data_IF_456703904547
#
_entry.id   IF_456703904547
#
_cell.length_a   1.000
_cell.length_b   1.000
_cell.length_c   1.000
_cell.angle_alpha   90.00
_cell.angle_beta   90.00
_cell.angle_gamma   90.00
#
_symmetry.space_group_name_H-M   'P 1'
#
loop_
_entity.id
_entity.type
_entity.pdbx_description
1 polymer ?
#
# COMPACT_ATOMS: atom_id res chain seq x y z
N UNK A 1 13.39 20.07 1.81
CA UNK A 1 14.25 18.97 2.67
C UNK A 1 14.56 18.13 1.48
N UNK A 2 15.66 17.79 1.37
CA UNK A 2 16.40 16.94 0.48
C UNK A 2 16.01 15.39 0.82
N UNK A 3 15.75 14.29 -0.02
CA UNK A 3 15.39 12.92 0.53
C UNK A 3 16.99 12.25 0.03
N UNK A 4 17.78 12.86 -0.66
CA UNK A 4 18.75 12.28 -1.16
C UNK A 4 18.99 10.98 -2.02
N UNK A 5 17.67 11.19 -2.99
CA UNK A 5 16.95 9.91 -3.90
C UNK A 5 17.87 9.76 -4.94
N UNK A 6 18.61 9.00 -5.68
CA UNK A 6 19.13 8.90 -6.92
C UNK A 6 17.52 8.16 -7.99
N UNK A 7 17.40 8.28 -8.69
CA UNK A 7 16.44 7.97 -9.42
C UNK A 7 15.76 8.22 -10.75
N UNK A 8 15.62 7.61 -11.60
CA UNK A 8 14.74 7.93 -12.90
C UNK A 8 14.23 8.55 -13.04
N UNK A 9 12.39 8.49 -12.43
CA UNK A 9 11.58 8.82 -12.00
C UNK A 9 11.39 9.58 -10.97
N UNK A 10 10.66 10.96 -11.01
CA UNK A 10 10.31 11.56 -10.00
C UNK A 10 9.71 11.47 -8.70
N UNK A 11 9.74 12.60 -7.72
CA UNK A 11 9.47 12.20 -6.05
C UNK A 11 7.79 11.91 -6.31
N UNK A 12 6.86 11.28 -6.23
CA UNK A 12 5.64 11.16 -6.56
C UNK A 12 4.86 11.31 -5.56
N UNK A 13 5.19 11.10 -4.31
CA UNK A 13 4.35 10.90 -2.72
C UNK A 13 3.89 12.14 -2.26
N UNK A 14 2.73 11.88 -2.06
CA UNK A 14 1.97 13.26 -1.76
C UNK A 14 2.21 13.43 -0.09
N UNK A 15 2.51 14.20 0.03
CA UNK A 15 2.42 14.56 2.04
C UNK A 15 1.57 14.38 2.51
N UNK A 16 1.61 13.55 4.20
CA UNK A 16 0.15 14.03 4.65
C UNK A 16 0.49 14.64 6.06
N UNK A 17 0.15 15.47 6.67
CA UNK A 17 0.01 16.28 8.21
C UNK A 17 -0.89 15.49 9.23
N UNK A 18 -0.37 15.63 10.18
CA UNK A 18 -0.98 15.40 11.77
C UNK A 18 -0.05 16.11 12.93
N UNK A 19 -0.92 16.55 13.47
CA UNK A 19 -0.35 17.09 14.91
C UNK A 19 1.13 17.84 14.77
N UNK A 20 0.63 18.72 13.67
CA UNK A 20 2.37 19.44 13.38
C UNK A 20 3.41 18.76 13.03
N UNK A 21 3.37 17.39 12.47
CA UNK A 21 3.71 16.32 11.61
C UNK A 21 3.74 16.44 10.57
N UNK A 22 4.90 16.21 9.10
CA UNK A 22 4.58 16.42 7.56
C UNK A 22 4.94 14.79 7.48
N UNK A 23 4.54 14.26 7.03
CA UNK A 23 4.61 12.77 7.09
C UNK A 23 5.18 12.73 5.28
N UNK A 24 5.87 11.85 4.60
CA UNK A 24 6.07 12.01 3.47
C UNK A 24 6.86 10.61 2.63
N UNK A 25 6.36 9.49 2.06
CA UNK A 25 7.14 8.65 1.35
C UNK A 25 8.43 8.59 0.84
N UNK A 26 9.18 8.19 0.72
CA UNK A 26 10.63 8.44 -0.36
C UNK A 26 10.80 6.80 -1.36
N UNK A 27 11.87 7.03 -2.21
CA UNK A 27 12.23 5.96 -3.12
C UNK A 27 12.32 4.61 -2.14
N UNK A 28 12.23 4.14 -2.47
CA UNK A 28 13.12 2.91 -1.96
C UNK A 28 12.54 2.06 -0.57
N UNK A 29 11.20 2.36 -0.52
CA UNK A 29 9.77 1.83 0.70
C UNK A 29 10.76 2.80 1.95
N UNK A 30 11.07 4.02 1.99
CA UNK A 30 11.11 5.19 2.94
C UNK A 30 10.27 5.85 3.31
N UNK A 31 9.87 6.13 4.87
CA UNK A 31 9.18 7.32 5.37
C UNK A 31 9.88 8.24 6.15
N UNK A 32 9.44 9.46 5.78
CA UNK A 32 10.15 10.38 6.58
C UNK A 32 9.24 11.14 7.37
N UNK A 33 9.69 11.61 9.06
CA UNK A 33 8.74 12.36 9.02
C UNK A 33 9.63 14.18 9.77
N UNK A 34 8.62 14.90 9.31
CA UNK A 34 9.62 16.48 9.51
C UNK A 34 8.47 17.29 10.20
N UNK A 35 8.99 18.31 11.30
CA UNK A 35 8.41 19.07 11.90
C UNK A 35 7.85 20.62 10.44
N UNK A 36 6.30 20.58 11.12
CA UNK A 36 5.92 21.37 9.63
C UNK A 36 6.10 22.40 9.88
N UNK A 37 6.18 23.08 10.80
CA UNK A 37 7.04 24.48 11.11
C UNK A 37 8.42 25.02 10.74
N UNK A 38 9.58 23.53 11.12
CA UNK A 38 10.88 24.04 10.66
C UNK A 38 11.46 23.35 9.18
N UNK A 39 10.44 22.01 9.02
CA UNK A 39 11.12 21.60 8.43
C UNK A 39 12.51 20.12 9.07
N UNK A 40 12.49 20.34 10.03
CA UNK A 40 13.40 19.27 10.80
C UNK A 40 13.12 17.68 11.26
N UNK A 41 13.85 17.36 10.43
CA UNK A 41 13.66 15.98 10.31
C UNK A 41 13.97 15.32 11.96
N UNK A 42 12.25 14.70 12.20
CA UNK A 42 12.19 14.06 13.46
C UNK A 42 12.53 12.23 13.65
N UNK A 43 12.26 11.57 12.44
CA UNK A 43 12.82 10.03 12.25
C UNK A 43 12.55 10.14 10.97
N UNK A 44 13.30 9.14 10.84
CA UNK A 44 13.26 8.20 8.99
C UNK A 44 12.71 6.79 9.19
N UNK A 45 11.99 6.23 8.97
CA UNK A 45 12.08 4.46 8.29
C UNK A 45 12.89 4.37 7.39
N UNK A 46 13.48 3.30 7.10
CA UNK A 46 14.05 3.04 5.97
C UNK A 46 14.24 1.20 6.26
N UNK A 47 12.93 0.76 4.79
CA UNK A 47 12.96 -0.60 5.00
C UNK A 47 13.97 -1.43 4.19
N UNK A 48 14.34 -2.51 4.71
CA UNK A 48 15.27 -3.12 4.31
C UNK A 48 14.40 -4.11 2.87
N UNK A 49 15.17 -3.67 1.87
CA UNK A 49 14.30 -4.78 0.62
C UNK A 49 15.57 -5.58 0.13
N UNK A 50 14.89 -6.28 -0.52
CA UNK A 50 16.02 -7.74 -0.98
C UNK A 50 16.93 -7.05 -2.00
N UNK A 51 18.18 -8.04 -2.10
CA UNK A 51 18.88 -7.20 -3.50
C UNK A 51 18.23 -7.36 -4.79
N UNK A 52 17.23 -8.12 -4.94
CA UNK A 52 17.02 -8.96 -6.38
C UNK A 52 15.44 -7.77 -6.56
N UNK A 53 15.37 -7.03 -5.71
CA UNK A 53 13.86 -5.93 -6.12
C UNK A 53 13.83 -5.82 -7.61
N UNK A 54 13.14 -5.90 -8.78
CA UNK A 54 12.45 -5.48 -9.86
C UNK A 54 11.09 -5.11 -9.99
N UNK A 55 10.75 -3.59 -9.07
CA UNK A 55 9.89 -2.86 -9.13
C UNK A 55 9.22 -2.40 -10.53
N UNK A 56 7.84 -2.53 -11.09
CA UNK A 56 6.99 -2.15 -12.45
C UNK A 56 8.14 -1.00 -12.70
N UNK A 57 7.61 -0.45 -11.48
CA UNK A 57 7.51 1.49 -12.03
C UNK A 57 8.49 2.50 -11.03
N UNK A 58 9.51 1.52 -11.07
CA UNK A 58 10.70 2.31 -10.54
C UNK A 58 10.72 1.85 -9.17
N UNK A 59 11.18 2.80 -8.48
CA UNK A 59 11.87 2.95 -6.69
C UNK A 59 10.53 3.42 -6.45
N UNK A 60 9.76 4.42 -6.94
CA UNK A 60 8.56 5.08 -6.61
C UNK A 60 7.64 4.72 -5.21
N UNK A 61 7.39 5.71 -4.25
CA UNK A 61 5.82 5.53 -3.41
C UNK A 61 5.07 6.77 -3.45
N UNK A 62 3.74 6.28 -3.66
CA UNK A 62 2.69 7.53 -4.10
C UNK A 62 2.06 8.12 -2.18
N UNK A 63 2.84 7.39 -1.34
CA UNK A 63 2.44 8.28 0.18
C UNK A 63 1.70 7.31 1.06
N UNK A 64 1.08 7.83 2.13
CA UNK A 64 0.90 6.85 3.50
C UNK A 64 -0.52 6.84 3.79
N UNK A 65 -1.42 6.35 4.71
CA UNK A 65 -2.27 6.53 5.15
C UNK A 65 -2.36 7.22 6.58
N UNK A 66 -3.02 7.42 7.42
CA UNK A 66 -3.01 8.04 8.93
C UNK A 66 -4.46 7.25 9.37
N UNK A 67 -3.94 6.70 10.27
CA UNK A 67 -5.28 6.41 11.60
C UNK A 67 -4.92 5.72 13.03
N UNK A 68 -5.72 6.50 13.95
CA UNK A 68 -5.07 6.79 15.20
C UNK A 68 -3.75 7.36 15.35
N UNK A 69 -2.84 6.30 16.05
CA UNK A 69 -1.29 6.61 16.40
C UNK A 69 -0.73 6.08 14.85
N UNK A 70 -1.00 5.44 14.45
CA UNK A 70 -0.49 4.64 12.85
C UNK A 70 0.06 5.11 11.57
N UNK A 71 0.98 4.81 10.99
CA UNK A 71 1.20 5.35 9.48
C UNK A 71 1.40 3.92 8.70
N UNK A 72 0.38 4.12 7.61
CA UNK A 72 0.52 2.44 7.22
C UNK A 72 0.80 3.22 5.60
N UNK A 73 1.95 2.65 5.19
CA UNK A 73 2.43 2.16 3.41
C UNK A 73 2.66 1.27 2.95
N UNK A 74 2.81 0.73 1.71
CA UNK A 74 3.12 -0.75 0.58
C UNK A 74 4.72 -0.19 0.95
N UNK A 75 5.38 -1.35 0.29
CA UNK A 75 6.67 -1.58 -0.09
C UNK A 75 6.96 -1.94 -1.52
N UNK A 76 8.04 -2.24 -1.66
CA UNK A 76 8.56 -2.88 -3.11
C UNK A 76 8.70 -4.43 -2.63
N UNK A 77 8.70 -4.65 -1.95
CA UNK A 77 8.75 -6.13 -1.62
C UNK A 77 8.01 -6.87 -1.48
N UNK A 78 6.72 -6.19 -1.35
CA UNK A 78 5.16 -6.86 -1.51
C UNK A 78 4.60 -6.49 -0.08
N UNK A 79 4.84 -5.65 0.61
CA UNK A 79 4.32 -5.72 1.84
C UNK A 79 3.53 -4.39 2.29
N UNK A 80 2.82 -4.83 3.42
CA UNK A 80 1.91 -3.06 3.79
C UNK A 80 2.90 -3.32 5.00
N UNK A 81 3.05 -2.24 6.15
CA UNK A 81 3.81 -1.95 6.75
C UNK A 81 2.85 -0.38 7.55
N UNK A 82 2.82 -0.79 8.95
CA UNK A 82 2.25 0.02 9.89
C UNK A 82 3.73 0.71 10.46
N UNK A 83 3.69 1.71 10.67
CA UNK A 83 4.37 2.44 11.78
C UNK A 83 4.21 3.77 12.72
N UNK A 84 4.30 3.27 14.24
CA UNK A 84 4.17 4.38 15.09
C UNK A 84 4.51 5.67 15.08
N UNK A 85 3.35 6.50 14.69
CA UNK A 85 3.44 7.96 14.10
C UNK A 85 4.56 8.66 14.65
N UNK A 86 4.77 8.64 16.09
CA UNK A 86 5.46 9.42 16.84
C UNK A 86 6.96 9.08 16.51
N UNK A 87 7.40 7.86 16.80
CA UNK A 87 8.65 7.05 16.67
C UNK A 87 9.22 6.31 15.61
N UNK A 88 8.60 5.94 14.36
CA UNK A 88 8.72 5.30 13.15
C UNK A 88 9.14 3.88 13.41
N UNK A 89 9.00 3.46 14.62
CA UNK A 89 8.65 2.35 15.03
C UNK A 89 8.02 1.39 14.13
N UNK A 90 7.86 -0.02 14.03
CA UNK A 90 7.32 -0.83 13.29
C UNK A 90 6.02 -1.37 14.46
N UNK A 91 5.14 -1.53 14.11
CA UNK A 91 3.87 -1.90 14.96
C UNK A 91 3.52 -3.10 14.44
N UNK A 92 3.28 -3.30 12.95
CA UNK A 92 2.86 -4.74 12.05
C UNK A 92 3.60 -4.47 10.99
N UNK A 93 3.87 -5.50 9.95
CA UNK A 93 4.93 -5.79 8.69
C UNK A 93 3.78 -7.00 8.29
N UNK A 94 3.02 -6.81 7.18
CA UNK A 94 2.66 -8.13 6.56
C UNK A 94 2.91 -7.68 5.38
N UNK A 95 3.25 -8.97 4.57
CA UNK A 95 3.55 -9.80 3.32
C UNK A 95 2.40 -10.14 2.80
N UNK A 96 2.00 -9.22 1.34
CA UNK A 96 0.56 -10.11 0.19
C UNK A 96 1.12 -10.80 -0.67
N UNK A 97 2.00 -10.56 -0.97
CA UNK A 97 2.41 -11.43 -2.27
C UNK A 97 3.94 -11.57 -2.33
N UNK A 98 4.58 -12.77 -3.54
CA UNK A 98 5.80 -12.22 -3.47
C UNK A 98 6.29 -11.70 -4.41
N UNK A 99 7.41 -10.69 -4.17
CA UNK A 99 8.08 -9.82 -4.94
C UNK A 99 9.07 -10.41 -5.92
N UNK A 100 9.58 -11.65 -5.44
CA UNK A 100 9.84 -12.63 -6.93
C UNK A 100 9.07 -13.13 -8.18
N UNK A 101 7.41 -13.11 -7.71
CA UNK A 101 6.62 -13.42 -9.03
C UNK A 101 6.23 -11.85 -9.61
N UNK A 102 7.00 -10.85 -9.32
CA UNK A 102 6.81 -9.44 -9.84
C UNK A 102 5.66 -8.49 -8.85
N UNK A 103 5.15 -8.86 -7.70
CA UNK A 103 3.99 -8.12 -6.61
C UNK A 103 5.13 -7.35 -5.89
N UNK A 104 4.56 -6.20 -6.07
CA UNK A 104 4.73 -4.93 -5.55
C UNK A 104 4.06 -3.80 -5.05
N UNK A 105 4.31 -2.73 -4.26
CA UNK A 105 3.21 -1.88 -3.96
C UNK A 105 4.16 -0.43 -3.73
N UNK A 106 3.08 0.76 -4.65
CA UNK A 106 4.02 1.26 -5.04
C UNK A 106 2.91 3.10 -4.49
N UNK A 107 1.47 2.57 -4.71
CA UNK A 107 0.03 3.09 -4.37
C UNK A 107 0.29 3.65 -2.68
N UNK A 108 -0.39 4.61 -2.95
CA UNK A 108 -0.97 4.85 -1.45
C UNK A 108 -2.12 3.82 -0.89
N UNK A 109 -2.18 3.82 0.27
CA UNK A 109 -3.24 3.04 1.20
C UNK A 109 -4.24 3.97 1.63
N UNK A 110 -5.66 3.88 1.82
CA UNK A 110 -6.55 4.32 2.03
C UNK A 110 -7.39 3.76 3.56
N UNK A 111 -8.13 4.76 4.14
CA UNK A 111 -8.80 3.97 5.13
C UNK A 111 -10.25 4.64 4.99
N UNK A 112 -11.01 3.19 5.18
CA UNK A 112 -12.69 3.54 5.06
C UNK A 112 -13.41 3.05 6.27
N UNK A 113 -13.98 3.57 6.25
CA UNK A 113 -15.40 3.00 7.26
C UNK A 113 -16.46 2.32 6.86
N UNK A 114 -16.55 0.87 6.76
CA UNK A 114 -17.50 0.08 6.39
C UNK A 114 -18.75 0.42 7.00
N UNK A 115 -19.82 0.56 5.82
CA UNK A 115 -21.20 1.47 6.42
C UNK A 115 -21.92 -0.16 7.21
N UNK A 116 -21.45 -1.28 6.99
CA UNK A 116 -22.64 -2.61 7.61
C UNK A 116 -21.94 -2.98 8.61
N UNK A 117 -20.39 -2.89 9.42
CA UNK A 117 -19.88 -3.31 9.92
C UNK A 117 -19.45 -2.35 10.95
N UNK A 118 -19.71 -0.86 10.42
CA UNK A 118 -19.13 0.67 11.37
C UNK A 118 -17.76 0.40 11.34
N UNK A 119 -16.88 -0.92 11.34
CA UNK A 119 -15.33 -0.86 11.41
C UNK A 119 -14.82 0.06 10.47
N UNK A 120 -13.77 0.29 10.74
CA UNK A 120 -12.44 0.95 10.21
C UNK A 120 -11.63 -0.16 9.62
N UNK A 121 -11.46 0.00 7.72
CA UNK A 121 -10.27 -1.02 6.99
C UNK A 121 -9.55 -0.25 6.57
N UNK A 122 -8.14 -0.82 6.40
CA UNK A 122 -7.19 -0.71 5.09
C UNK A 122 -7.33 -1.10 4.19
N UNK A 123 -7.46 -0.42 2.81
CA UNK A 123 -7.54 -0.57 1.94
C UNK A 123 -5.95 -0.29 0.96
N UNK A 124 -5.54 -1.17 0.62
CA UNK A 124 -4.57 -1.44 -0.49
C UNK A 124 -4.47 -2.14 -1.78
N UNK A 125 -4.13 -1.59 -3.18
CA UNK A 125 -3.94 -2.19 -4.01
C UNK A 125 -2.47 -3.07 -4.32
N UNK A 126 -2.47 -3.93 -5.50
CA UNK A 126 -0.95 -4.39 -5.76
C UNK A 126 -0.53 -3.70 -7.36
N UNK A 127 0.63 -3.79 -7.08
CA UNK A 127 1.14 -3.37 -8.41
C UNK A 127 2.16 -4.71 -9.04
N UNK A 128 2.25 -4.59 -10.30
CA UNK A 128 3.02 -5.17 -11.42
C UNK A 128 2.58 -6.76 -12.44
N UNK A 129 1.43 -5.82 -12.51
CA UNK A 129 0.69 -6.35 -13.98
C UNK A 129 1.41 -6.53 -15.30
N UNK A 130 2.70 -5.65 -15.14
CA UNK A 130 4.05 -5.80 -16.40
C UNK A 130 4.60 -7.03 -16.37
N UNK A 131 4.39 -7.83 -15.24
CA UNK A 131 5.12 -8.79 -14.66
C UNK A 131 4.12 -10.32 -14.49
N UNK A 132 2.90 -9.79 -15.30
CA UNK A 132 1.76 -11.02 -15.28
C UNK A 132 1.42 -11.35 -14.19
N UNK A 133 1.01 -10.71 -13.17
CA UNK A 133 0.71 -10.54 -11.95
C UNK A 133 -0.74 -10.14 -12.05
N UNK A 134 -2.07 -10.98 -11.22
CA UNK A 134 -3.39 -10.40 -11.47
C UNK A 134 -3.20 -9.27 -10.20
N UNK A 135 -3.35 -7.97 -10.58
CA UNK A 135 -3.53 -6.65 -10.20
C UNK A 135 -4.93 -7.67 -8.74
N UNK A 136 -4.52 -7.20 -7.59
CA UNK A 136 -5.44 -7.07 -6.37
C UNK A 136 -6.21 -6.41 -5.15
N UNK A 137 -6.73 -6.30 -4.86
CA UNK A 137 -7.16 -5.39 -3.79
C UNK A 137 -7.98 -5.97 -2.44
N UNK A 138 -7.06 -5.50 -1.55
CA UNK A 138 -6.85 -5.85 -0.21
C UNK A 138 -7.68 -5.20 1.16
N UNK A 139 -8.60 -5.44 1.96
CA UNK A 139 -8.76 -4.91 3.01
C UNK A 139 -8.53 -5.76 3.96
N UNK A 140 -7.45 -4.82 5.19
CA UNK A 140 -6.96 -5.24 6.45
C UNK A 140 -7.49 -4.69 7.53
N UNK A 141 -7.49 -5.41 8.70
CA UNK A 141 -7.62 -4.67 9.91
C UNK A 141 -6.48 -3.78 10.27
N UNK A 142 -6.36 -2.46 10.47
CA UNK A 142 -5.87 -1.72 10.56
C UNK A 142 -4.86 -1.34 11.77
N UNK A 143 -5.39 -2.32 13.07
CA UNK A 143 -4.58 -2.55 14.11
C UNK A 143 -3.87 -3.63 13.97
N UNK A 144 -3.83 -4.58 13.58
CA UNK A 144 -3.04 -6.33 13.52
C UNK A 144 -2.66 -6.30 11.89
N UNK A 145 -2.76 -5.54 10.98
CA UNK A 145 -3.12 -5.42 9.69
C UNK A 145 -3.43 -7.26 9.28
N UNK A 146 -4.09 -7.84 9.52
CA UNK A 146 -4.87 -9.11 9.51
C UNK A 146 -5.37 -8.82 8.46
N UNK A 147 -5.84 -9.96 7.18
CA UNK A 147 -6.30 -9.89 5.96
C UNK A 147 -8.02 -9.96 6.38
N UNK A 148 -8.67 -9.01 5.94
CA UNK A 148 -10.52 -9.05 5.95
C UNK A 148 -10.56 -9.55 4.77
N UNK A 149 -10.26 -9.28 3.55
CA UNK A 149 -10.86 -9.75 2.31
C UNK A 149 -9.85 -9.55 1.59
N UNK A 150 -9.68 -10.37 0.57
CA UNK A 150 -8.76 -9.67 -1.15
C UNK A 150 -9.71 -10.25 -2.42
N UNK A 151 -9.94 -8.96 -2.95
CA UNK A 151 -10.71 -9.05 -4.80
C UNK A 151 -9.39 -9.32 -5.86
N UNK A 152 -9.40 -9.95 -6.35
CA UNK A 152 -8.76 -9.87 -7.50
C UNK A 152 -9.55 -9.13 -8.60
N UNK A 153 -8.50 -8.19 -9.57
CA UNK A 153 -9.12 -7.48 -10.80
C UNK A 153 -10.03 -7.65 -11.92
N UNK A 154 -9.14 -9.18 -12.03
CA UNK A 154 -9.63 -10.07 -13.00
C UNK A 154 -10.29 -10.99 -12.68
N UNK A 155 -11.79 -11.13 -13.42
CA UNK A 155 -12.80 -12.02 -13.49
C UNK A 155 -12.84 -13.50 -13.45
N UNK A 156 -13.05 -14.34 -12.56
CA UNK A 156 -12.49 -16.14 -12.84
C UNK A 156 -11.45 -15.97 -11.79
N UNK A 157 -10.56 -14.84 -11.58
CA UNK A 157 -9.47 -15.66 -10.17
C UNK A 157 -10.60 -15.57 -8.75
N UNK A 158 -9.76 -16.23 -7.85
CA UNK A 158 -10.40 -16.21 -6.67
C UNK A 158 -9.60 -15.30 -5.67
N UNK A 159 -11.22 -14.51 -5.26
CA UNK A 159 -11.03 -13.59 -4.07
C UNK A 159 -10.95 -14.56 -2.67
N UNK A 160 -10.56 -13.82 -1.40
CA UNK A 160 -10.50 -13.92 -0.45
C UNK A 160 -11.15 -13.61 1.22
N UNK A 161 -11.73 -13.79 1.66
CA UNK A 161 -13.37 -13.25 2.62
C UNK A 161 -12.16 -13.83 3.79
N UNK A 162 -12.05 -12.87 4.82
CA UNK A 162 -11.31 -13.63 6.39
C UNK A 162 -10.58 -14.77 6.16
N UNK A 163 -9.51 -14.53 5.29
CA UNK A 163 -8.13 -15.13 4.70
C UNK A 163 -8.70 -17.02 4.15
N UNK A 164 -10.34 -16.84 3.57
CA UNK A 164 -10.44 -18.06 2.90
C UNK A 164 -10.87 -17.67 1.42
N UNK A 165 -10.01 -19.00 1.12
CA UNK A 165 -10.85 -18.40 -0.51
C UNK A 165 -12.20 -18.26 -1.39
N UNK A 166 -12.61 -17.23 -1.80
CA UNK A 166 -14.30 -16.95 -1.70
C UNK A 166 -14.42 -17.36 -3.08
N UNK A 167 -15.21 -17.89 -3.95
CA UNK A 167 -15.76 -17.97 -5.09
C UNK A 167 -15.81 -16.39 -5.50
N UNK A 168 -15.35 -15.64 -6.82
CA UNK A 168 -15.90 -14.28 -7.00
C UNK A 168 -17.46 -14.34 -6.99
N UNK A 169 -18.07 -13.92 -5.90
CA UNK A 169 -19.30 -14.06 -5.74
C UNK A 169 -19.66 -12.90 -6.89
N UNK A 170 -20.88 -13.45 -7.88
CA UNK A 170 -21.43 -13.08 -9.07
C UNK A 170 -21.99 -11.66 -9.02
N UNK A 171 -21.26 -10.53 -7.73
CA UNK A 171 -21.84 -9.94 -7.02
C UNK A 171 -21.44 -8.35 -7.84
N UNK A 172 -19.96 -8.57 -8.60
CA UNK A 172 -19.52 -7.83 -9.22
C UNK A 172 -18.80 -8.20 -10.35
N UNK A 173 -20.36 -8.84 -11.32
CA UNK A 173 -19.65 -8.62 -13.11
C UNK A 173 -18.82 -7.33 -13.00
N UNK A 174 -17.71 -6.83 -13.06
CA UNK A 174 -17.07 -5.62 -13.54
C UNK A 174 -17.68 -5.23 -14.84
N UNK A 175 -18.19 -4.14 -15.09
CA UNK A 175 -18.97 -3.34 -15.70
C UNK A 175 -18.52 -3.76 -17.70
N UNK A 176 -18.97 -4.33 -18.19
CA UNK A 176 -18.21 -4.94 -19.36
C UNK A 176 -18.36 -3.82 -20.23
N UNK A 177 -16.33 -3.57 -20.32
CA UNK A 177 -16.29 -1.93 -21.12
C UNK A 177 -17.36 -1.93 -21.90
N UNK A 178 -17.93 -0.81 -22.61
CA UNK A 178 -18.49 -0.48 -23.43
C UNK A 178 -18.16 -0.95 -24.75
N UNK A 179 -16.90 -1.37 -25.20
CA UNK A 179 -16.31 -1.63 -26.69
C UNK A 179 -15.52 -2.89 -25.83
N UNK A 180 -15.74 -3.78 -25.04
CA UNK A 180 -14.79 -5.27 -25.45
C UNK A 180 -15.67 -5.83 -26.37
N UNK A 181 -14.77 -6.28 -27.66
CA UNK A 181 -15.38 -7.30 -28.68
C UNK A 181 -15.82 -8.52 -28.41
N UNK A 182 -15.15 -9.45 -26.66
CA UNK A 182 -15.64 -10.32 -26.99
C UNK A 182 -16.99 -10.60 -25.83
N UNK A 183 -17.59 -9.31 -25.71
CA UNK A 183 -19.13 -9.35 -24.93
C UNK A 183 -20.32 -9.22 -26.20
#
# INVERSE_FOLDING_TARGET
>A
YSFGDEKQRGQESQAIVSDGVVYVTGSYSRVFALDAKTGKRLWTYNHRLPDNIRPCCDVVNRGAAIYGDKIYFGTLDARVIALDKNTGKVVWNKKFGDHAAGYTMTGAPVLIKDKTSGKVLLIHGSSGDEFGVVGQLFARDPDTGDEVWMRPFVEGHMGRLNGKDSTPTGDVKAPSCPNDPTT
#
